data_IF_194582318748
#
_entry.id   IF_194582318748
#
_cell.length_a   1.000
_cell.length_b   1.000
_cell.length_c   1.000
_cell.angle_alpha   90.00
_cell.angle_beta   90.00
_cell.angle_gamma   90.00
#
_symmetry.space_group_name_H-M   'P 1'
#
loop_
_entity.id
_entity.type
_entity.pdbx_description
1 polymer ?
#
# COMPACT_ATOMS: atom_id res chain seq x y z
N UNK A 1 -65.46 -25.30 -0.64
CA UNK A 1 -64.06 -25.98 -0.67
C UNK A 1 -63.65 -25.18 -0.57
N UNK A 2 -62.29 -24.78 0.81
CA UNK A 2 -61.22 -25.11 1.35
C UNK A 2 -60.24 -24.85 0.06
N UNK A 3 -59.22 -24.01 0.38
CA UNK A 3 -58.01 -24.67 1.44
C UNK A 3 -56.84 -24.39 0.01
N UNK A 4 -55.50 -23.36 0.69
CA UNK A 4 -54.99 -23.52 2.15
C UNK A 4 -53.41 -23.80 1.28
N UNK A 5 -52.51 -22.47 1.09
CA UNK A 5 -51.13 -22.61 1.89
C UNK A 5 -49.92 -23.32 1.54
N UNK A 6 -49.26 -22.33 1.31
CA UNK A 6 -47.24 -22.78 1.19
C UNK A 6 -46.61 -21.95 0.35
N UNK A 7 -45.35 -20.79 0.40
CA UNK A 7 -44.92 -21.06 1.46
C UNK A 7 -43.39 -21.46 0.91
N UNK A 8 -42.33 -20.29 1.03
CA UNK A 8 -41.23 -20.34 0.32
C UNK A 8 -40.24 -19.27 0.19
N UNK A 9 -40.13 -18.14 1.41
CA UNK A 9 -38.60 -17.68 1.17
C UNK A 9 -37.12 -19.02 1.31
N UNK A 10 -36.53 -18.02 0.64
CA UNK A 10 -34.88 -18.03 0.43
C UNK A 10 -34.45 -16.93 -0.04
N UNK A 11 -34.08 -15.74 1.25
CA UNK A 11 -33.41 -14.98 1.18
C UNK A 11 -31.93 -15.50 0.70
N UNK A 12 -31.78 -14.86 -0.52
CA UNK A 12 -30.37 -14.77 -0.90
C UNK A 12 -29.99 -13.79 0.23
N UNK A 13 -28.79 -14.13 0.68
CA UNK A 13 -28.09 -13.42 1.39
C UNK A 13 -27.96 -11.96 1.02
N UNK A 14 -28.48 -10.70 1.52
CA UNK A 14 -28.16 -9.43 1.29
C UNK A 14 -26.90 -8.36 1.76
N UNK A 15 -25.72 -9.88 2.43
CA UNK A 15 -24.40 -9.46 2.93
C UNK A 15 -23.42 -8.85 1.67
N UNK A 16 -23.30 -8.97 0.40
CA UNK A 16 -22.43 -9.41 -0.31
C UNK A 16 -22.51 -8.22 -1.43
N UNK A 17 -24.09 -7.42 -1.58
CA UNK A 17 -24.12 -6.52 -2.53
C UNK A 17 -23.49 -4.90 -1.85
N UNK A 18 -23.32 -4.47 -0.52
CA UNK A 18 -23.09 -3.73 0.39
C UNK A 18 -21.69 -3.47 0.56
N UNK A 19 -20.71 -4.62 0.06
CA UNK A 19 -19.63 -4.40 0.31
C UNK A 19 -18.45 -3.64 -1.60
N UNK A 20 -19.43 -4.62 -2.28
CA UNK A 20 -19.63 -3.69 -3.56
C UNK A 20 -19.51 -2.44 -4.09
N UNK A 21 -20.43 -2.13 -3.61
CA UNK A 21 -20.86 -0.69 -3.81
C UNK A 21 -20.26 0.02 -3.15
N UNK A 22 -19.64 -0.13 -1.70
CA UNK A 22 -18.87 0.59 -1.10
C UNK A 22 -17.43 0.69 -1.60
N UNK A 23 -16.77 -0.33 -2.23
CA UNK A 23 -15.63 -0.02 -3.20
C UNK A 23 -16.21 0.49 -4.68
N UNK A 24 -16.58 0.39 -5.25
CA UNK A 24 -16.91 1.43 -6.41
C UNK A 24 -17.13 2.70 -6.17
N UNK A 25 -17.59 2.93 -4.62
CA UNK A 25 -17.96 4.29 -4.11
C UNK A 25 -16.83 4.86 -3.95
N UNK A 26 -15.73 4.26 -3.34
CA UNK A 26 -14.28 4.39 -2.73
C UNK A 26 -13.30 4.76 -4.08
N UNK A 27 -13.52 3.80 -5.12
CA UNK A 27 -12.99 3.76 -6.38
C UNK A 27 -13.08 5.20 -7.27
N UNK A 28 -14.69 5.86 -7.42
CA UNK A 28 -14.67 6.97 -7.87
C UNK A 28 -14.09 7.84 -7.70
N UNK A 29 -14.48 8.29 -5.94
CA UNK A 29 -13.85 9.20 -5.05
C UNK A 29 -12.40 9.33 -5.34
N UNK A 30 -11.99 8.18 -5.08
CA UNK A 30 -10.21 8.33 -5.71
C UNK A 30 -9.90 8.56 -6.91
N UNK A 31 -10.43 8.39 -7.58
CA UNK A 31 -10.42 8.77 -9.32
C UNK A 31 -10.50 10.63 -9.66
N UNK A 32 -11.52 11.02 -8.80
CA UNK A 32 -11.92 11.76 -8.95
C UNK A 32 -11.02 12.86 -8.27
N UNK A 33 -10.33 12.24 -7.30
CA UNK A 33 -9.16 13.02 -6.65
C UNK A 33 -7.73 13.14 -7.03
N UNK A 34 -7.99 11.93 -8.05
CA UNK A 34 -5.94 12.15 -8.80
C UNK A 34 -6.40 12.50 -10.11
N UNK A 35 -7.58 13.44 -10.69
CA UNK A 35 -7.50 14.33 -11.87
C UNK A 35 -7.64 15.68 -10.83
N UNK A 36 -7.82 15.79 -9.74
CA UNK A 36 -7.67 16.88 -9.33
C UNK A 36 -6.07 17.49 -8.83
N UNK A 37 -5.53 16.08 -8.21
CA UNK A 37 -3.67 16.53 -8.63
C UNK A 37 -3.07 16.07 -9.78
N UNK A 38 -4.12 16.36 -11.03
CA UNK A 38 -3.16 16.27 -11.83
C UNK A 38 -2.70 14.54 -12.94
N UNK A 39 -3.37 13.92 -11.86
CA UNK A 39 -3.19 12.18 -12.47
C UNK A 39 -4.19 11.87 -13.22
N UNK A 40 -3.38 11.32 -14.21
CA UNK A 40 -4.79 10.41 -15.71
C UNK A 40 -5.53 9.81 -14.83
N UNK A 41 -5.02 8.72 -14.07
CA UNK A 41 -6.10 8.11 -13.23
C UNK A 41 -5.48 7.50 -11.41
N UNK A 42 -5.63 6.94 -11.01
CA UNK A 42 -5.75 7.02 -9.24
C UNK A 42 -3.95 6.24 -9.43
N UNK A 43 -3.30 6.70 -9.21
CA UNK A 43 -1.67 6.24 -9.37
C UNK A 43 -1.56 5.19 -8.39
N UNK A 44 -1.00 3.91 -8.81
CA UNK A 44 -0.53 3.08 -8.41
C UNK A 44 0.86 3.22 -7.65
N UNK A 45 0.94 2.64 -6.50
CA UNK A 45 2.55 2.71 -5.82
C UNK A 45 3.52 2.69 -6.86
N UNK A 46 3.30 1.34 -7.57
CA UNK A 46 4.60 1.31 -8.52
C UNK A 46 4.61 2.09 -9.77
N UNK A 47 3.77 2.72 -10.12
CA UNK A 47 3.62 4.12 -10.86
C UNK A 47 3.96 5.65 -10.27
N UNK A 48 3.85 5.56 -9.31
CA UNK A 48 4.87 6.98 -8.61
C UNK A 48 6.05 6.50 -8.29
N UNK A 49 6.64 4.76 -8.11
CA UNK A 49 8.17 4.74 -7.38
C UNK A 49 8.53 4.80 -8.82
N UNK A 50 7.85 4.45 -10.35
CA UNK A 50 8.58 4.79 -11.80
C UNK A 50 8.58 5.91 -11.50
N UNK A 51 7.36 6.77 -11.27
CA UNK A 51 7.93 8.56 -11.61
C UNK A 51 8.94 9.15 -11.03
N UNK A 52 9.20 8.57 -9.83
CA UNK A 52 10.26 9.41 -8.96
C UNK A 52 11.63 9.04 -9.84
N UNK A 53 11.60 7.23 -10.15
CA UNK A 53 13.21 7.34 -10.70
C UNK A 53 13.30 7.77 -12.34
N UNK A 54 12.26 8.30 -12.73
CA UNK A 54 12.26 8.67 -13.86
C UNK A 54 12.68 9.91 -14.10
N UNK A 55 12.06 11.04 -12.75
CA UNK A 55 12.59 12.60 -12.48
C UNK A 55 13.94 12.83 -11.59
N UNK A 56 14.65 11.58 -11.38
CA UNK A 56 15.96 11.35 -11.00
C UNK A 56 16.35 12.12 -9.78
N UNK A 57 15.03 11.88 -9.19
CA UNK A 57 15.24 12.64 -7.68
C UNK A 57 15.28 11.90 -6.51
N UNK A 58 15.92 10.07 -6.92
CA UNK A 58 17.12 9.39 -5.44
C UNK A 58 18.46 10.10 -6.00
N UNK A 59 18.72 10.86 -7.00
CA UNK A 59 19.96 11.55 -7.12
C UNK A 59 20.04 12.46 -5.95
N UNK A 60 19.10 13.39 -5.79
CA UNK A 60 19.16 14.16 -4.83
C UNK A 60 18.84 14.05 -3.33
N UNK A 61 18.60 13.04 -3.19
CA UNK A 61 18.27 12.96 -1.60
C UNK A 61 19.51 12.50 -1.26
N UNK A 62 19.44 12.04 0.57
CA UNK A 62 20.47 11.76 0.74
C UNK A 62 20.71 10.46 1.05
N UNK A 63 22.14 10.03 1.10
CA UNK A 63 22.51 8.77 1.01
C UNK A 63 21.71 7.62 2.07
N UNK A 64 21.58 8.04 2.90
CA UNK A 64 20.77 7.50 3.97
C UNK A 64 19.00 6.68 3.12
N UNK A 65 18.27 7.48 2.79
CA UNK A 65 17.49 7.45 2.01
C UNK A 65 17.03 6.70 0.94
N UNK A 66 18.51 6.74 0.15
CA UNK A 66 18.45 5.87 -1.02
C UNK A 66 18.75 4.58 -0.68
N UNK A 67 20.16 4.52 0.03
CA UNK A 67 19.81 3.06 0.80
C UNK A 67 18.59 2.22 1.37
N UNK A 68 17.68 3.59 1.47
CA UNK A 68 16.34 2.71 2.39
C UNK A 68 15.82 2.10 1.41
N UNK A 69 15.50 3.37 0.27
CA UNK A 69 14.78 3.03 -0.84
C UNK A 69 15.45 1.59 -2.05
N UNK A 70 17.11 1.42 -1.70
CA UNK A 70 17.12 0.38 -2.50
C UNK A 70 16.93 -0.84 -1.47
N UNK A 71 17.15 -0.95 0.02
CA UNK A 71 16.46 -1.98 0.69
C UNK A 71 15.49 -2.52 1.13
N UNK A 72 14.52 -1.51 0.65
CA UNK A 72 13.24 -1.72 0.49
C UNK A 72 12.24 -2.03 -0.58
N UNK A 73 12.89 -1.56 -2.09
CA UNK A 73 12.42 -1.68 -3.07
C UNK A 73 13.16 -2.83 -4.34
N UNK A 74 14.68 -2.86 -3.41
CA UNK A 74 15.61 -4.02 -4.52
C UNK A 74 14.76 -5.22 -4.18
N UNK A 75 15.22 -6.21 -4.90
CA UNK A 75 15.12 -7.48 -5.24
C UNK A 75 16.70 -8.14 -4.64
N UNK A 76 16.31 -9.11 -4.06
CA UNK A 76 17.63 -10.28 -3.87
C UNK A 76 18.39 -10.33 -2.64
N UNK A 77 17.89 -9.17 -1.34
CA UNK A 77 18.38 -9.42 -0.10
C UNK A 77 17.97 -10.34 0.64
N UNK A 78 18.64 -11.35 0.94
CA UNK A 78 18.20 -12.14 2.06
C UNK A 78 17.98 -11.55 3.33
N UNK A 79 16.62 -12.73 3.67
CA UNK A 79 15.80 -11.61 5.11
C UNK A 79 16.54 -10.90 5.61
N UNK A 80 17.56 -11.71 6.43
CA UNK A 80 18.83 -11.02 7.69
C UNK A 80 19.63 -9.57 7.12
N UNK A 81 19.79 -10.17 6.05
CA UNK A 81 20.50 -8.84 4.97
C UNK A 81 19.38 -7.69 5.07
N UNK A 82 18.36 -7.73 4.89
CA UNK A 82 17.35 -6.90 5.10
C UNK A 82 17.06 -6.31 6.30
N UNK A 83 16.98 -6.62 6.98
CA UNK A 83 16.74 -6.31 8.37
C UNK A 83 18.41 -5.61 9.26
N UNK A 84 19.39 -6.10 8.88
CA UNK A 84 20.30 -5.45 9.09
C UNK A 84 20.82 -4.24 8.11
N UNK A 85 20.37 -4.21 7.03
CA UNK A 85 20.41 -3.28 6.31
C UNK A 85 19.26 -2.02 6.90
N UNK A 86 18.52 -2.12 6.83
CA UNK A 86 16.74 -1.29 7.37
C UNK A 86 17.11 -1.02 8.39
N UNK A 87 17.22 -1.44 9.52
CA UNK A 87 16.97 -0.71 10.94
C UNK A 87 17.96 0.36 11.67
N UNK A 88 19.37 0.69 11.15
CA UNK A 88 19.74 1.89 11.18
C UNK A 88 19.38 3.07 10.37
N UNK A 89 19.22 2.91 8.94
CA UNK A 89 18.12 3.49 8.44
C UNK A 89 16.61 3.74 8.84
N UNK A 90 15.74 3.11 9.09
CA UNK A 90 14.63 3.34 9.98
C UNK A 90 14.75 4.36 11.64
N UNK A 91 16.05 4.16 12.10
CA UNK A 91 16.40 4.55 13.22
C UNK A 91 16.93 6.27 12.48
N UNK A 92 17.53 6.59 11.53
CA UNK A 92 17.74 7.61 11.21
C UNK A 92 16.45 8.44 10.52
N UNK A 93 15.18 7.64 10.01
CA UNK A 93 14.05 8.24 9.72
C UNK A 93 13.59 8.76 11.13
N UNK A 94 13.27 8.14 12.03
CA UNK A 94 12.87 8.33 13.41
C UNK A 94 13.02 9.63 13.93
N UNK A 95 14.58 10.07 13.76
CA UNK A 95 15.30 11.32 14.64
C UNK A 95 15.11 12.04 13.55
N UNK A 96 14.34 12.47 12.60
CA UNK A 96 14.56 13.63 11.64
C UNK A 96 12.83 13.93 12.00
N UNK A 97 13.28 15.09 12.37
CA UNK A 97 11.67 15.81 12.86
C UNK A 97 10.46 15.55 11.43
N UNK A 98 11.28 16.15 10.18
CA UNK A 98 10.46 16.05 9.05
C UNK A 98 10.11 14.98 8.28
N UNK A 99 10.78 13.51 8.70
CA UNK A 99 11.22 11.99 8.37
C UNK A 99 10.43 11.61 9.34
N UNK A 100 10.20 11.72 10.72
CA UNK A 100 9.82 10.62 11.78
C UNK A 100 8.51 10.55 11.42
N UNK A 101 7.30 11.27 10.96
CA UNK A 101 5.84 10.58 10.43
C UNK A 101 6.08 10.12 10.18
N UNK A 102 6.75 9.13 9.19
CA UNK A 102 6.27 8.05 8.56
C UNK A 102 7.48 6.91 8.65
N UNK A 103 7.91 7.24 9.77
CA UNK A 103 8.74 5.93 10.73
C UNK A 103 8.00 4.50 10.99
N UNK A 104 6.18 4.96 11.38
CA UNK A 104 5.98 3.54 11.58
C UNK A 104 5.17 3.10 10.83
N UNK A 105 4.93 3.55 9.48
CA UNK A 105 4.63 3.00 7.85
C UNK A 105 5.87 2.67 7.81
N UNK A 106 6.76 3.14 7.74
CA UNK A 106 8.05 2.38 7.21
C UNK A 106 8.26 1.00 7.61
N UNK A 107 8.07 0.85 9.19
CA UNK A 107 8.89 -0.20 9.93
C UNK A 107 7.62 -1.48 9.58
N UNK A 108 6.24 -1.16 9.66
CA UNK A 108 5.22 -1.99 9.22
C UNK A 108 5.36 -2.56 8.02
N UNK A 109 5.84 -1.63 6.19
CA UNK A 109 6.07 -1.88 5.31
C UNK A 109 7.57 -3.12 5.35
N UNK A 110 8.46 -2.49 5.79
CA UNK A 110 9.43 -3.21 6.07
C UNK A 110 9.43 -4.97 6.69
N UNK A 111 8.55 -4.75 7.52
CA UNK A 111 7.95 -6.57 8.15
C UNK A 111 7.05 -7.38 7.11
N UNK A 112 6.47 -6.19 6.37
CA UNK A 112 5.42 -6.90 5.20
C UNK A 112 6.40 -7.49 4.04
N UNK A 113 7.64 -6.83 3.85
CA UNK A 113 8.50 -7.62 2.93
C UNK A 113 9.19 -8.22 3.18
N UNK A 114 9.86 -8.47 4.69
CA UNK A 114 10.43 -9.29 5.65
C UNK A 114 9.77 -10.87 5.73
N UNK A 115 8.15 -10.18 5.81
CA UNK A 115 7.47 -11.36 5.61
C UNK A 115 7.17 -12.38 4.72
N UNK A 116 6.95 -10.92 3.46
CA UNK A 116 6.64 -11.75 2.24
C UNK A 116 7.82 -12.51 1.67
N UNK A 117 9.20 -12.56 2.24
CA UNK A 117 10.20 -13.61 1.60
C UNK A 117 10.47 -14.84 2.67
N UNK A 118 9.53 -14.52 3.63
CA UNK A 118 9.78 -15.79 4.60
C UNK A 118 8.67 -16.78 4.30
N UNK A 119 7.80 -16.05 3.85
CA UNK A 119 6.62 -17.36 3.48
C UNK A 119 6.22 -17.68 2.22
N UNK A 120 7.45 -17.13 1.45
CA UNK A 120 7.99 -18.15 0.01
C UNK A 120 8.89 -18.96 0.06
#
# INVERSE_FOLDING_TARGET
GEGGVGGGGAAGGKDGGAAFEADDVQREKRARMALLLGFAQDPSRAALLRSVRRAGVLDEVPEELRALHAALEGDGLLPRELVQGCLPLLEYVAKDEGLAPYAPELRRLAALKLLGRLGA
#
